data_IF_885529407342
#
_entry.id   IF_885529407342
#
_cell.length_a   1.000
_cell.length_b   1.000
_cell.length_c   1.000
_cell.angle_alpha   90.00
_cell.angle_beta   90.00
_cell.angle_gamma   90.00
#
_symmetry.space_group_name_H-M   'P 1'
#
loop_
_entity.id
_entity.type
_entity.pdbx_description
1 polymer ?
#
# COMPACT_ATOMS: atom_id res chain seq x y z
N UNK A 1 6.71 -11.16 26.02
CA UNK A 1 6.18 -10.76 24.83
C UNK A 1 4.84 -10.54 24.76
N UNK A 2 4.51 -9.24 24.33
CA UNK A 2 2.57 -8.89 24.38
C UNK A 2 2.22 -9.56 23.16
N UNK A 3 1.26 -10.38 23.58
CA UNK A 3 0.34 -11.54 23.07
C UNK A 3 -0.54 -10.31 21.64
N UNK A 4 0.19 -10.26 21.06
CA UNK A 4 -0.68 -9.50 19.64
C UNK A 4 -2.05 -10.28 19.19
N UNK A 5 -3.30 -9.67 19.22
CA UNK A 5 -4.62 -10.26 18.89
C UNK A 5 -4.72 -10.59 17.26
N UNK A 6 -4.05 -11.40 17.25
CA UNK A 6 -4.12 -11.56 15.27
C UNK A 6 -5.23 -11.30 15.28
N UNK A 7 -6.08 -10.55 13.47
CA UNK A 7 -7.19 -10.89 12.93
C UNK A 7 -7.62 -12.15 12.47
N UNK A 8 -8.48 -12.18 12.31
CA UNK A 8 -8.89 -13.89 11.61
C UNK A 8 -8.15 -13.64 10.14
N UNK A 9 -7.86 -12.74 9.22
CA UNK A 9 -6.50 -13.10 8.13
C UNK A 9 -5.26 -13.31 8.73
N UNK A 10 -4.98 -12.43 9.42
CA UNK A 10 -3.65 -12.99 9.89
C UNK A 10 -3.23 -14.18 10.64
N UNK A 11 -4.17 -14.63 11.17
CA UNK A 11 -4.54 -15.88 12.28
C UNK A 11 -4.66 -17.07 11.13
N UNK A 12 -5.08 -16.69 9.68
CA UNK A 12 -5.26 -17.83 8.78
C UNK A 12 -3.82 -17.85 7.85
N UNK A 13 -3.34 -16.70 7.85
CA UNK A 13 -2.22 -17.07 7.21
C UNK A 13 -0.78 -17.99 7.73
N UNK A 14 -0.85 -17.31 8.99
CA UNK A 14 0.06 -17.69 10.39
C UNK A 14 -0.41 -19.15 10.27
N UNK A 15 -1.64 -19.86 10.49
CA UNK A 15 -2.13 -21.19 10.52
C UNK A 15 -1.39 -21.93 9.25
N UNK A 16 -1.29 -21.41 7.84
CA UNK A 16 -1.21 -21.70 6.63
C UNK A 16 0.40 -21.83 6.50
N UNK A 17 0.99 -21.14 7.04
CA UNK A 17 2.32 -21.17 7.58
C UNK A 17 2.56 -22.38 8.28
N UNK A 18 1.79 -22.49 9.22
CA UNK A 18 2.47 -23.66 10.13
C UNK A 18 1.86 -24.91 9.66
N UNK A 19 1.05 -25.16 8.76
CA UNK A 19 0.74 -26.82 7.73
C UNK A 19 1.77 -26.55 6.76
N UNK A 20 2.85 -25.76 6.19
CA UNK A 20 3.56 -26.08 5.17
C UNK A 20 2.58 -25.70 3.88
N UNK A 21 1.44 -25.00 3.73
CA UNK A 21 0.63 -24.54 2.19
C UNK A 21 1.68 -24.11 1.22
N UNK A 22 2.75 -23.16 1.93
CA UNK A 22 3.36 -22.26 1.11
C UNK A 22 4.41 -22.85 -0.16
N UNK A 23 4.52 -22.40 -0.94
CA UNK A 23 5.77 -23.76 -1.84
C UNK A 23 6.53 -22.41 -2.28
N UNK A 24 8.06 -22.78 -2.16
CA UNK A 24 9.24 -21.92 -2.67
C UNK A 24 8.80 -21.31 -4.06
N UNK A 25 8.35 -20.31 -4.47
CA UNK A 25 8.36 -19.83 -5.39
C UNK A 25 9.59 -19.97 -6.46
N UNK A 26 8.99 -20.03 -8.02
CA UNK A 26 10.09 -20.72 -9.00
C UNK A 26 11.56 -19.46 -9.25
N UNK A 27 12.66 -19.03 -9.00
CA UNK A 27 13.57 -17.94 -8.69
C UNK A 27 13.19 -16.95 -9.76
N UNK A 28 12.22 -17.41 -11.04
CA UNK A 28 11.79 -16.26 -12.15
C UNK A 28 10.77 -15.23 -11.41
N UNK A 29 9.69 -15.91 -10.56
CA UNK A 29 9.04 -15.90 -10.17
C UNK A 29 9.57 -14.60 -8.91
N UNK A 30 9.80 -15.51 -7.89
CA UNK A 30 10.62 -14.67 -6.92
C UNK A 30 11.43 -13.08 -7.65
N UNK A 31 11.72 -13.63 -8.61
CA UNK A 31 12.38 -11.94 -9.21
C UNK A 31 11.45 -11.14 -9.64
N UNK A 32 10.23 -11.76 -10.47
CA UNK A 32 9.02 -10.50 -10.82
C UNK A 32 8.37 -10.12 -9.78
N UNK A 33 8.36 -10.84 -8.35
CA UNK A 33 7.98 -10.10 -7.20
C UNK A 33 8.69 -9.10 -6.61
N UNK A 34 10.00 -9.43 -6.30
CA UNK A 34 10.75 -8.32 -6.22
C UNK A 34 10.92 -7.36 -7.23
N UNK A 35 11.01 -7.69 -8.49
CA UNK A 35 10.99 -6.08 -8.93
C UNK A 35 9.72 -5.13 -9.33
N UNK A 36 8.40 -6.19 -8.84
CA UNK A 36 7.20 -5.35 -8.80
C UNK A 36 7.12 -4.53 -7.19
N UNK A 37 7.44 -5.07 -6.73
CA UNK A 37 7.88 -4.10 -4.90
C UNK A 37 8.81 -3.51 -5.24
N UNK A 38 10.12 -3.47 -6.04
CA UNK A 38 10.76 -2.48 -6.07
C UNK A 38 10.21 -1.61 -7.15
N UNK A 39 9.54 -1.37 -8.06
CA UNK A 39 8.86 -0.65 -9.11
C UNK A 39 8.03 0.09 -8.05
N UNK A 40 6.86 -0.57 -7.15
CA UNK A 40 6.23 0.15 -6.21
C UNK A 40 6.94 1.31 -4.76
N UNK A 41 8.40 1.15 -5.12
CA UNK A 41 9.10 1.73 -3.64
C UNK A 41 8.56 3.94 -4.43
N UNK A 42 7.91 4.02 -3.04
CA UNK A 42 7.91 5.71 -2.75
C UNK A 42 9.41 6.35 -3.00
N UNK A 43 10.11 6.44 -4.00
CA UNK A 43 11.91 6.77 -3.84
C UNK A 43 11.53 8.14 -4.23
N UNK A 44 10.82 8.90 -4.65
CA UNK A 44 11.22 10.12 -5.23
C UNK A 44 9.82 10.94 -4.30
N UNK A 45 10.58 12.68 -4.00
CA UNK A 45 9.91 13.56 -2.93
C UNK A 45 9.41 14.09 -4.29
N UNK A 46 7.97 14.92 -4.37
CA UNK A 46 7.29 16.01 -5.22
C UNK A 46 7.00 17.09 -4.04
N UNK A 47 7.78 18.29 -4.81
CA UNK A 47 7.07 19.58 -3.71
C UNK A 47 5.96 20.37 -4.63
N UNK A 48 4.74 20.39 -4.35
CA UNK A 48 3.80 21.02 -5.25
C UNK A 48 3.08 22.16 -4.04
N UNK A 49 3.01 23.17 -5.06
CA UNK A 49 2.07 24.38 -4.67
C UNK A 49 0.73 24.46 -5.19
N UNK A 50 -0.32 24.48 -3.94
CA UNK A 50 -1.70 24.40 -4.68
C UNK A 50 -2.45 25.44 -3.97
N UNK A 51 -3.57 26.01 -4.41
CA UNK A 51 -4.28 26.85 -3.54
C UNK A 51 -5.33 26.19 -2.33
N UNK A 52 -5.48 27.35 -1.53
CA UNK A 52 -6.11 27.09 -0.14
C UNK A 52 -7.03 26.29 -0.06
N UNK A 53 -8.06 26.75 -1.07
CA UNK A 53 -8.99 26.15 -1.69
C UNK A 53 -9.19 24.84 -2.12
N UNK A 54 -8.42 24.93 -2.64
CA UNK A 54 -8.25 23.37 -3.47
C UNK A 54 -7.72 22.29 -2.68
N UNK A 55 -6.70 22.62 -1.85
CA UNK A 55 -6.40 21.69 -0.41
C UNK A 55 -7.42 21.38 0.18
N UNK A 56 -8.87 22.47 0.67
CA UNK A 56 -9.58 22.13 1.49
C UNK A 56 -10.21 20.89 0.72
N UNK A 57 -10.70 21.04 -0.27
CA UNK A 57 -11.46 20.30 -0.95
C UNK A 57 -10.99 18.97 -1.19
N UNK A 58 -9.72 18.57 -1.35
CA UNK A 58 -9.16 17.82 -1.36
C UNK A 58 -8.78 16.95 -0.20
N UNK A 59 -9.19 17.58 1.12
CA UNK A 59 -9.19 16.70 2.29
C UNK A 59 -10.45 16.38 2.83
N UNK A 60 -11.49 17.47 2.09
CA UNK A 60 -12.84 16.71 2.40
C UNK A 60 -12.76 15.38 1.18
N UNK A 61 -12.79 15.27 0.15
CA UNK A 61 -12.96 14.37 -0.56
C UNK A 61 -12.28 13.13 0.01
N UNK A 62 -10.90 13.37 0.36
CA UNK A 62 -9.87 12.27 1.25
C UNK A 62 -11.18 11.65 2.65
N UNK A 63 -11.13 12.52 2.79
CA UNK A 63 -12.20 12.11 4.40
C UNK A 63 -13.61 11.54 3.88
N UNK A 64 -14.07 12.18 2.79
CA UNK A 64 -15.52 11.29 2.86
C UNK A 64 -14.97 9.55 2.39
N UNK A 65 -14.01 9.37 1.48
CA UNK A 65 -13.07 8.10 1.08
C UNK A 65 -12.63 7.42 2.92
N UNK A 66 -12.78 8.05 3.66
CA UNK A 66 -11.92 7.49 5.27
C UNK A 66 -10.09 7.20 5.02
N UNK A 67 -9.45 8.41 3.70
CA UNK A 67 -8.36 8.16 3.38
C UNK A 67 -7.85 9.09 3.65
N UNK A 68 -6.05 9.51 4.60
CA UNK A 68 -5.25 10.61 4.57
C UNK A 68 -5.57 11.21 3.27
N UNK A 69 -5.45 12.59 3.32
CA UNK A 69 -5.57 13.27 1.78
C UNK A 69 -3.93 13.26 1.11
N UNK A 70 -3.28 12.78 2.15
CA UNK A 70 -1.49 12.52 1.05
C UNK A 70 -1.60 11.22 0.34
N UNK A 71 -2.23 10.32 1.01
CA UNK A 71 -2.50 8.84 0.16
C UNK A 71 -3.60 9.70 -1.13
N UNK A 72 -4.57 9.52 -0.67
CA UNK A 72 -5.53 10.42 -1.72
C UNK A 72 -4.96 11.03 -2.97
N UNK A 73 -4.29 12.01 -2.92
CA UNK A 73 -3.03 12.64 -4.03
C UNK A 73 -2.40 12.06 -4.79
N UNK A 74 -1.60 10.98 -4.00
CA UNK A 74 -0.53 10.03 -4.40
C UNK A 74 -1.47 8.95 -5.23
N UNK A 75 -2.76 8.88 -4.73
CA UNK A 75 -3.56 7.61 -5.63
C UNK A 75 -4.13 8.16 -7.15
N UNK A 76 -4.53 9.43 -6.95
CA UNK A 76 -4.97 10.12 -8.00
C UNK A 76 -3.22 10.57 -9.14
N UNK A 77 -2.35 11.25 -8.47
CA UNK A 77 -1.28 10.83 -9.27
C UNK A 77 -0.64 9.51 -9.32
N UNK A 78 -0.87 8.36 -9.16
CA UNK A 78 -0.63 7.08 -9.52
C UNK A 78 -1.60 6.24 -10.52
N UNK A 79 -2.60 6.97 -10.73
CA UNK A 79 -3.58 6.62 -11.53
C UNK A 79 -3.39 7.71 -13.15
N UNK A 80 -3.24 8.77 -13.09
CA UNK A 80 -2.70 9.67 -13.94
C UNK A 80 -1.49 9.19 -14.77
N UNK A 81 -0.47 8.64 -14.23
CA UNK A 81 1.13 7.72 -14.66
C UNK A 81 1.27 6.56 -15.40
N UNK A 82 -0.05 5.76 -15.18
CA UNK A 82 -0.41 4.44 -15.26
C UNK A 82 -1.17 4.13 -16.69
#
# INVERSE_FOLDING_TARGET
MKRFKLTKSEQAIENALLRGEYVPLSPKETRRVADAIAAHRKNAVISLRINSQDLTHLKEKAKKLGVPYQTFITEILHHHAQ
#
